data_IF_211154212541
#
_entry.id   IF_211154212541
#
_cell.length_a   1.000
_cell.length_b   1.000
_cell.length_c   1.000
_cell.angle_alpha   90.00
_cell.angle_beta   90.00
_cell.angle_gamma   90.00
#
_symmetry.space_group_name_H-M   'P 1'
#
loop_
_entity.id
_entity.type
_entity.pdbx_description
1 polymer ?
#
# COMPACT_ATOMS: atom_id res chain seq x y z
N UNK A 1 -1.96 5.00 5.87
CA UNK A 1 -1.13 5.95 4.87
C UNK A 1 0.13 4.84 4.11
N UNK A 2 -0.10 4.39 3.21
CA UNK A 2 1.04 3.13 2.95
C UNK A 2 1.55 3.15 1.52
N UNK A 3 3.44 3.22 1.45
CA UNK A 3 3.54 3.66 0.01
C UNK A 3 3.00 3.32 -0.94
N UNK A 4 2.44 4.38 -1.86
CA UNK A 4 2.08 4.03 -3.40
C UNK A 4 -0.03 4.76 -3.36
N UNK A 5 -0.26 4.84 -2.30
CA UNK A 5 -1.45 5.49 -2.25
C UNK A 5 -1.47 6.58 -1.61
N UNK A 6 -2.37 7.11 -2.87
CA UNK A 6 -3.01 8.56 -2.73
C UNK A 6 -3.57 9.23 -1.63
N UNK A 7 -3.35 9.76 -0.65
CA UNK A 7 -4.14 10.62 0.85
C UNK A 7 -4.70 11.83 0.48
N UNK A 8 -5.46 12.29 0.22
CA UNK A 8 -5.58 13.74 0.94
C UNK A 8 -6.05 14.28 2.28
N UNK A 9 -5.88 15.05 3.09
CA UNK A 9 -6.30 15.10 4.69
C UNK A 9 -6.77 16.40 4.00
N UNK A 10 -8.04 16.78 4.24
CA UNK A 10 -8.70 18.06 4.64
C UNK A 10 -9.35 18.15 5.62
N UNK A 11 -8.59 19.13 6.34
CA UNK A 11 -8.55 19.54 8.08
C UNK A 11 -9.43 20.39 7.57
N UNK A 12 -10.84 20.95 8.47
CA UNK A 12 -11.02 22.27 8.60
C UNK A 12 -10.76 22.98 9.61
N UNK A 13 -9.87 24.19 9.98
CA UNK A 13 -9.37 25.30 10.97
C UNK A 13 -7.66 24.26 11.42
N UNK A 14 -7.24 25.08 12.37
CA UNK A 14 -6.08 24.64 13.26
C UNK A 14 -6.12 23.34 13.74
N UNK A 15 -5.23 21.95 13.16
CA UNK A 15 -5.09 20.55 13.68
C UNK A 15 -3.94 20.57 14.09
N UNK A 16 -3.71 19.96 15.27
CA UNK A 16 -2.55 19.52 15.96
C UNK A 16 -3.04 17.67 16.08
N UNK A 17 -1.28 17.33 16.25
CA UNK A 17 -1.45 15.88 15.95
C UNK A 17 -0.07 15.35 15.98
N UNK A 18 0.02 13.97 15.68
CA UNK A 18 1.21 13.58 15.32
C UNK A 18 1.26 12.81 14.09
N UNK A 19 2.69 12.84 13.30
CA UNK A 19 2.61 12.43 12.35
C UNK A 19 3.95 11.44 12.14
N UNK A 20 4.09 9.80 11.92
CA UNK A 20 4.82 9.05 11.88
C UNK A 20 5.21 8.89 10.43
N UNK A 21 6.45 8.82 9.94
CA UNK A 21 6.84 8.08 8.52
C UNK A 21 8.25 7.62 8.91
N UNK A 22 7.83 6.17 8.38
CA UNK A 22 8.92 4.96 8.48
C UNK A 22 8.58 4.34 7.21
N UNK A 23 9.85 3.86 6.77
CA UNK A 23 10.36 2.50 5.93
C UNK A 23 10.14 1.37 6.59
N UNK A 24 9.45 0.15 5.96
CA UNK A 24 9.42 -1.34 6.23
C UNK A 24 10.77 -1.61 7.00
N UNK A 25 12.30 -1.68 5.96
CA UNK A 25 13.12 -1.63 6.49
C UNK A 25 13.91 -1.13 7.87
N UNK A 26 12.79 -0.15 8.27
CA UNK A 26 13.21 0.29 9.79
C UNK A 26 12.52 -0.81 10.85
N UNK A 27 12.05 -1.82 10.55
CA UNK A 27 11.34 -2.69 10.96
C UNK A 27 12.17 -4.41 11.38
N UNK A 28 12.72 -4.13 9.80
CA UNK A 28 13.31 -5.58 9.14
C UNK A 28 14.32 -5.98 9.75
N UNK A 29 15.55 -4.85 9.97
CA UNK A 29 16.44 -5.08 10.69
C UNK A 29 16.38 -5.43 12.31
N UNK A 30 15.46 -5.50 12.95
CA UNK A 30 14.77 -5.76 14.13
C UNK A 30 13.93 -6.87 14.59
N UNK A 31 13.23 -6.86 13.52
CA UNK A 31 12.35 -8.18 14.34
C UNK A 31 13.00 -9.78 13.57
N UNK A 32 12.55 -10.92 14.51
CA UNK A 32 13.07 -11.84 13.89
C UNK A 32 12.17 -12.51 12.40
N UNK A 33 10.98 -11.72 12.54
CA UNK A 33 9.58 -12.03 11.72
C UNK A 33 9.81 -11.71 10.96
N UNK A 34 9.98 -11.04 9.61
CA UNK A 34 10.16 -10.10 8.67
C UNK A 34 8.79 -9.28 8.16
N UNK A 35 8.05 -10.11 8.32
CA UNK A 35 6.36 -10.17 7.47
C UNK A 35 5.57 -10.08 9.11
N UNK A 36 6.23 -9.48 10.61
CA UNK A 36 5.35 -9.35 11.33
C UNK A 36 4.72 -8.23 11.16
N UNK A 37 4.90 -6.71 10.45
CA UNK A 37 3.86 -6.21 10.53
C UNK A 37 2.95 -6.08 9.29
N UNK A 38 3.08 -7.04 8.57
CA UNK A 38 1.63 -7.64 7.90
C UNK A 38 0.62 -8.44 8.41
N UNK A 39 0.99 -8.69 9.92
CA UNK A 39 -0.47 -8.99 10.61
C UNK A 39 -1.16 -7.76 11.34
N UNK A 40 -0.90 -6.71 10.80
CA UNK A 40 -1.46 -5.26 11.44
C UNK A 40 -2.61 -5.05 9.83
N UNK A 41 -3.81 -5.23 10.12
CA UNK A 41 -4.86 -4.70 8.83
C UNK A 41 -4.99 -3.21 8.89
N UNK A 42 -4.38 -2.63 9.36
CA UNK A 42 -4.24 -1.35 8.86
C UNK A 42 -2.99 -0.21 8.15
N UNK A 43 -2.48 -1.48 8.34
CA UNK A 43 -0.74 -0.90 7.27
C UNK A 43 -0.98 -1.81 6.21
N UNK A 44 -1.87 -2.11 5.88
CA UNK A 44 -2.27 -3.03 4.54
C UNK A 44 -2.96 -1.88 3.40
N UNK A 45 -2.66 -0.80 3.62
CA UNK A 45 -3.41 -0.35 2.72
C UNK A 45 -4.85 0.01 1.95
N UNK A 46 -5.56 -0.99 2.36
CA UNK A 46 -7.34 -1.12 2.48
C UNK A 46 -7.69 0.55 2.75
N UNK A 47 -8.50 0.76 1.79
CA UNK A 47 -9.23 2.39 1.99
C UNK A 47 -10.25 2.53 2.68
N UNK A 48 -10.55 1.20 2.91
CA UNK A 48 -12.10 0.76 4.40
C UNK A 48 -11.36 1.04 5.89
N UNK A 49 -9.78 0.42 5.79
CA UNK A 49 -9.08 0.74 7.02
C UNK A 49 -8.22 2.10 7.26
N UNK A 50 -8.22 3.15 6.27
CA UNK A 50 -7.54 3.82 6.25
C UNK A 50 -7.88 5.18 6.88
N UNK A 51 -8.70 5.18 7.64
CA UNK A 51 -9.65 5.66 8.95
C UNK A 51 -9.54 4.99 9.94
N UNK A 52 -9.13 5.39 10.95
CA UNK A 52 -9.37 4.37 12.24
C UNK A 52 -10.11 5.58 13.60
N UNK A 53 -11.05 5.38 14.20
CA UNK A 53 -11.78 6.31 15.16
C UNK A 53 -11.30 5.00 16.66
N UNK A 54 -10.19 6.24 16.88
CA UNK A 54 -9.38 5.60 18.41
C UNK A 54 -10.21 6.27 19.36
N UNK A 55 -11.52 5.75 19.94
CA UNK A 55 -12.27 6.48 21.08
C UNK A 55 -11.94 6.12 22.42
N UNK A 56 -12.23 6.79 23.18
CA UNK A 56 -11.55 6.74 24.52
C UNK A 56 -10.85 6.49 25.32
N UNK A 57 -10.00 5.63 25.70
CA UNK A 57 -8.83 5.04 26.80
C UNK A 57 -7.94 4.86 25.50
N UNK A 58 -8.46 3.90 24.59
CA UNK A 58 -7.39 3.76 23.82
C UNK A 58 -6.42 5.20 22.99
N UNK A 59 -7.24 5.78 22.59
CA UNK A 59 -6.73 7.19 22.16
C UNK A 59 -6.03 7.99 22.62
N UNK A 60 -6.20 7.82 24.10
CA UNK A 60 -5.53 8.53 25.15
C UNK A 60 -4.30 7.24 24.83
N UNK A 61 -3.85 6.42 25.25
CA UNK A 61 -3.01 5.36 25.53
C UNK A 61 -1.93 5.85 24.25
N UNK A 62 -2.67 5.58 23.06
CA UNK A 62 -1.77 5.81 22.13
C UNK A 62 -1.27 7.30 21.88
N UNK A 63 -2.00 8.27 21.97
CA UNK A 63 -1.22 9.86 22.64
C UNK A 63 -0.27 9.81 23.23
N UNK A 64 -0.15 9.24 24.51
CA UNK A 64 0.68 9.00 25.53
C UNK A 64 2.15 8.28 24.93
N UNK A 65 1.90 7.39 23.83
CA UNK A 65 2.72 6.24 23.33
C UNK A 65 3.53 7.73 22.58
N UNK A 66 2.97 8.56 21.56
CA UNK A 66 3.24 9.35 20.71
C UNK A 66 4.27 10.34 21.58
N UNK A 67 3.92 11.00 22.53
CA UNK A 67 4.79 11.71 23.09
C UNK A 67 5.98 11.09 23.90
N UNK A 68 5.68 10.14 24.27
CA UNK A 68 7.18 9.29 24.16
C UNK A 68 8.00 8.83 23.16
N UNK A 69 7.44 8.95 22.23
CA UNK A 69 8.43 8.59 21.04
C UNK A 69 9.33 10.41 21.26
N UNK A 70 8.56 11.49 20.91
CA UNK A 70 8.92 12.53 20.47
C UNK A 70 10.16 13.05 21.72
N UNK A 71 9.45 12.24 23.47
CA UNK A 71 10.50 12.26 24.05
C UNK A 71 12.14 11.25 24.00
N UNK A 72 12.44 10.64 23.09
CA UNK A 72 13.63 9.76 23.01
C UNK A 72 14.24 10.64 22.69
N UNK A 73 14.98 12.34 22.66
CA UNK A 73 15.79 12.70 22.10
C UNK A 73 16.80 12.51 23.25
N UNK A 74 16.69 12.38 23.93
CA UNK A 74 17.79 11.99 25.85
C UNK A 74 18.45 10.46 25.40
N UNK A 75 18.15 9.64 24.93
CA UNK A 75 18.64 8.64 24.41
C UNK A 75 19.95 8.72 23.28
N UNK A 76 20.97 7.41 23.31
CA UNK A 76 21.67 7.41 22.43
C UNK A 76 21.01 6.93 21.12
N UNK A 77 22.15 7.48 20.38
CA UNK A 77 21.22 6.92 19.05
C UNK A 77 21.06 5.78 18.67
N UNK A 78 21.52 4.82 19.47
CA UNK A 78 21.70 3.10 19.09
C UNK A 78 20.20 2.86 19.52
N UNK A 79 20.36 3.22 21.30
CA UNK A 79 19.17 2.43 21.67
C UNK A 79 17.62 3.86 21.84
N UNK A 80 17.75 4.60 21.08
CA UNK A 80 16.96 5.87 20.65
C UNK A 80 16.24 5.00 19.81
N UNK A 81 16.52 4.21 18.63
CA UNK A 81 16.36 3.71 17.40
C UNK A 81 15.00 2.67 18.20
N UNK A 82 15.96 1.85 18.78
CA UNK A 82 15.85 0.35 19.60
C UNK A 82 14.09 0.70 19.89
N UNK A 83 13.99 2.15 20.88
CA UNK A 83 12.88 2.14 21.93
C UNK A 83 11.92 3.03 21.25
N UNK A 84 11.90 3.63 19.85
CA UNK A 84 11.20 3.83 18.99
C UNK A 84 10.35 2.89 18.54
N UNK A 85 11.12 2.03 17.93
CA UNK A 85 10.81 0.64 17.15
C UNK A 85 9.78 0.14 18.38
N UNK A 86 10.30 -0.03 19.95
CA UNK A 86 9.59 -1.01 20.35
C UNK A 86 7.90 0.21 20.70
N UNK A 87 8.07 1.59 21.32
CA UNK A 87 6.87 2.54 21.64
C UNK A 87 6.02 2.12 19.89
N UNK A 88 6.61 2.10 18.77
CA UNK A 88 5.53 2.64 17.66
C UNK A 88 5.07 0.72 17.53
N UNK A 89 5.71 -0.64 17.75
CA UNK A 89 5.15 -1.76 17.93
C UNK A 89 4.00 -1.97 18.84
N UNK A 90 3.91 -1.22 19.92
CA UNK A 90 3.08 -1.03 20.89
C UNK A 90 2.23 0.30 20.41
N UNK A 91 2.47 1.02 19.83
CA UNK A 91 1.19 1.38 19.31
C UNK A 91 0.51 0.94 18.26
N UNK A 92 0.97 -0.03 17.40
CA UNK A 92 0.48 -0.89 16.36
C UNK A 92 -0.37 -1.71 16.49
N UNK A 93 0.33 -2.48 17.80
CA UNK A 93 -0.63 -3.91 19.04
C UNK A 93 -1.48 -3.10 19.26
N UNK A 94 -1.59 -1.99 20.21
CA UNK A 94 -3.32 -0.91 20.86
C UNK A 94 -3.93 -0.76 19.80
N UNK A 95 -3.47 -0.45 18.51
CA UNK A 95 -4.95 -0.33 17.53
C UNK A 95 -4.99 -1.33 16.75
N UNK A 96 -4.60 -2.51 16.57
CA UNK A 96 -4.97 -3.72 16.02
C UNK A 96 -5.90 -4.34 17.24
N UNK A 97 -5.40 -4.26 17.95
CA UNK A 97 -6.30 -5.54 19.71
C UNK A 97 -7.63 -3.90 19.47
N UNK A 98 -7.89 -2.39 19.12
CA UNK A 98 -8.47 -1.64 19.23
C UNK A 98 -9.86 -2.28 18.07
N UNK A 99 -9.36 -2.56 17.20
CA UNK A 99 -9.90 -2.91 15.50
C UNK A 99 -10.54 -4.04 15.75
N UNK A 100 -10.00 -5.23 16.32
CA UNK A 100 -10.47 -6.56 16.27
C UNK A 100 -11.56 -6.70 17.33
N UNK A 101 -11.75 -6.15 18.68
CA UNK A 101 -12.52 -5.49 19.90
C UNK A 101 -13.40 -5.00 19.42
N UNK A 102 -13.65 -4.39 18.57
CA UNK A 102 -14.58 -3.43 17.67
C UNK A 102 -15.46 -4.32 16.44
N UNK A 103 -14.76 -5.55 15.84
CA UNK A 103 -15.01 -6.25 14.90
C UNK A 103 -15.37 -7.48 15.40
N UNK A 104 -17.05 -7.90 16.07
CA UNK A 104 -17.57 -8.58 15.94
C UNK A 104 -17.47 -10.44 15.66
N UNK A 105 -16.62 -11.24 15.91
CA UNK A 105 -16.59 -12.83 15.91
C UNK A 105 -16.24 -12.23 14.27
N UNK A 106 -14.99 -12.16 13.30
CA UNK A 106 -14.95 -12.91 11.82
C UNK A 106 -13.17 -12.89 12.13
N UNK A 107 -13.46 -14.45 11.90
CA UNK A 107 -11.90 -15.27 12.35
C UNK A 107 -11.37 -14.25 10.96
N UNK A 108 -9.84 -13.90 11.07
CA UNK A 108 -8.88 -13.56 10.18
C UNK A 108 -8.97 -14.31 8.33
N UNK A 109 -9.46 -13.86 7.99
CA UNK A 109 -9.56 -14.88 5.96
C UNK A 109 -7.88 -16.02 5.71
N UNK A 110 -8.37 -16.77 6.02
CA UNK A 110 -6.67 -17.59 5.43
C UNK A 110 -6.82 -16.96 3.76
N UNK A 111 -7.88 -17.06 3.02
CA UNK A 111 -8.00 -16.19 1.51
C UNK A 111 -7.18 -15.02 1.27
N UNK A 112 -7.17 -13.96 3.09
CA UNK A 112 -5.64 -13.08 2.77
C UNK A 112 -4.37 -13.03 2.49
N UNK A 113 -3.85 -14.10 2.75
CA UNK A 113 -2.42 -14.58 2.38
C UNK A 113 -1.46 -14.54 1.14
N UNK A 114 -2.73 -15.33 0.28
CA UNK A 114 -2.37 -15.14 -0.92
C UNK A 114 -2.23 -14.38 -1.73
N UNK A 115 -3.91 -13.76 -1.53
CA UNK A 115 -4.26 -12.35 -2.25
C UNK A 115 -3.12 -10.97 -1.67
N UNK A 116 -2.95 -11.09 -0.30
CA UNK A 116 -1.45 -9.64 0.02
C UNK A 116 -0.31 -10.68 -1.06
N UNK A 117 -0.24 -11.97 -0.55
CA UNK A 117 1.29 -12.20 -1.77
C UNK A 117 0.73 -11.90 -3.26
N UNK A 118 -0.17 -12.39 -3.52
CA UNK A 118 -0.25 -11.55 -4.98
C UNK A 118 0.44 -9.93 -5.40
N UNK A 119 -0.74 -9.22 -4.50
CA UNK A 119 -0.43 -7.98 -4.15
C UNK A 119 1.16 -7.47 -4.23
N UNK A 120 1.73 -7.88 -3.38
CA UNK A 120 3.19 -7.98 -2.93
C UNK A 120 4.52 -8.26 -4.40
N UNK A 121 3.89 -9.24 -5.00
CA UNK A 121 4.54 -9.91 -6.32
C UNK A 121 4.43 -8.97 -7.13
N UNK A 122 2.72 -8.43 -7.59
CA UNK A 122 2.57 -7.26 -8.43
C UNK A 122 3.67 -5.92 -7.76
N UNK A 123 3.52 -5.49 -6.98
CA UNK A 123 4.44 -4.67 -6.92
C UNK A 123 5.53 -4.56 -7.54
N UNK A 124 6.32 -5.90 -6.97
CA UNK A 124 7.98 -6.05 -7.77
C UNK A 124 7.76 -6.46 -8.68
N UNK A 125 7.16 -7.24 -9.30
CA UNK A 125 7.01 -7.62 -10.40
C UNK A 125 6.42 -6.69 -12.08
N UNK A 126 5.34 -5.80 -11.59
CA UNK A 126 4.76 -5.69 -12.72
C UNK A 126 5.35 -4.95 -13.73
N UNK A 127 6.45 -4.76 -14.43
CA UNK A 127 7.38 -4.20 -15.35
C UNK A 127 7.60 -5.94 -16.06
N UNK A 128 7.88 -6.75 -15.40
CA UNK A 128 8.70 -7.96 -16.01
C UNK A 128 7.37 -8.92 -16.22
N UNK A 129 6.55 -9.19 -15.46
CA UNK A 129 4.84 -10.38 -15.81
C UNK A 129 3.61 -9.27 -16.02
N UNK A 130 3.08 -9.81 -16.48
CA UNK A 130 1.32 -9.12 -17.25
C UNK A 130 0.37 -9.94 -17.02
N UNK A 131 0.95 -11.37 -17.00
CA UNK A 131 -0.61 -12.66 -16.83
C UNK A 131 -0.68 -12.98 -15.45
N UNK A 132 -1.50 -13.02 -15.21
CA UNK A 132 -1.81 -13.96 -13.84
C UNK A 132 -1.55 -14.88 -13.69
N UNK A 133 -1.05 -16.36 -15.03
CA UNK A 133 -0.75 -17.36 -14.47
C UNK A 133 0.87 -17.01 -14.24
N UNK A 134 1.74 -15.97 -14.72
CA UNK A 134 2.89 -15.97 -13.92
C UNK A 134 3.28 -15.86 -12.49
N UNK A 135 1.95 -15.19 -11.84
CA UNK A 135 2.10 -14.74 -10.97
C UNK A 135 1.10 -15.93 -9.93
N UNK A 136 0.50 -17.13 -10.11
CA UNK A 136 0.00 -18.23 -10.05
C UNK A 136 0.94 -18.92 -9.88
N UNK A 137 1.88 -19.03 -10.72
CA UNK A 137 3.01 -19.98 -10.51
C UNK A 137 3.49 -19.61 -9.67
N UNK A 138 4.32 -18.46 -9.33
CA UNK A 138 5.16 -18.25 -8.33
C UNK A 138 4.64 -18.13 -6.68
N UNK A 139 3.17 -18.22 -6.62
CA UNK A 139 2.22 -18.47 -5.75
C UNK A 139 1.93 -19.77 -5.37
N UNK A 140 2.91 -20.73 -6.45
CA UNK A 140 2.47 -22.45 -6.24
C UNK A 140 0.59 -22.80 -6.58
N UNK A 141 -0.47 -21.86 -7.41
CA UNK A 141 -1.60 -21.88 -7.05
C UNK A 141 -1.98 -21.84 -8.74
N UNK A 142 -3.19 -22.48 -8.86
CA UNK A 142 -3.86 -22.26 -10.63
C UNK A 142 -4.33 -20.76 -10.62
N UNK A 143 -4.12 -20.32 -12.07
CA UNK A 143 -4.73 -19.55 -12.66
C UNK A 143 -6.55 -19.33 -12.05
N UNK A 144 -6.69 -20.23 -12.18
CA UNK A 144 -8.36 -20.17 -11.79
C UNK A 144 -8.35 -20.13 -10.72
N UNK A 145 -7.70 -20.39 -9.60
CA UNK A 145 -7.96 -20.12 -8.14
C UNK A 145 -7.51 -18.47 -7.57
N UNK A 146 -6.42 -18.47 -8.22
CA UNK A 146 -5.90 -16.78 -8.27
C UNK A 146 -6.89 -16.06 -8.38
N UNK A 147 -7.55 -16.60 -9.90
CA UNK A 147 -9.10 -15.41 -10.27
C UNK A 147 -10.23 -15.76 -9.29
N UNK A 148 -10.25 -16.89 -8.50
CA UNK A 148 -11.44 -17.21 -7.82
C UNK A 148 -11.48 -16.10 -6.83
N UNK A 149 -10.10 -16.27 -5.81
CA UNK A 149 -9.59 -15.34 -5.19
C UNK A 149 -9.93 -13.74 -5.05
N UNK A 150 -9.57 -13.59 -6.31
CA UNK A 150 -9.64 -12.06 -5.99
C UNK A 150 -11.22 -11.64 -6.81
N UNK A 151 -11.81 -12.14 -6.80
CA UNK A 151 -13.08 -12.09 -7.21
C UNK A 151 -13.82 -11.99 -5.85
N UNK A 152 -13.64 -12.98 -5.76
CA UNK A 152 -14.46 -13.40 -4.37
C UNK A 152 -13.87 -12.58 -3.31
N UNK A 153 -12.90 -11.80 -2.80
CA UNK A 153 -12.29 -11.07 -1.91
C UNK A 153 -12.52 -8.99 -2.40
N UNK A 154 -12.57 -8.98 -3.24
CA UNK A 154 -11.77 -7.86 -4.44
C UNK A 154 -13.28 -7.29 -5.50
N UNK A 155 -14.16 -8.63 -5.83
CA UNK A 155 -14.89 -8.15 -6.52
C UNK A 155 -14.31 -8.19 -8.26
N UNK A 156 -13.16 -8.33 -8.30
CA UNK A 156 -12.39 -8.25 -9.61
C UNK A 156 -11.49 -9.17 -10.01
N UNK A 157 -11.03 -9.32 -11.44
CA UNK A 157 -10.33 -10.83 -12.05
C UNK A 157 -8.56 -10.16 -11.89
N UNK A 158 -8.08 -11.15 -11.29
CA UNK A 158 -6.71 -11.19 -11.13
C UNK A 158 -5.68 -9.63 -12.08
N UNK A 159 -5.98 -10.84 -13.53
CA UNK A 159 -5.76 -9.60 -14.05
C UNK A 159 -6.08 -7.99 -14.23
N UNK A 160 -6.69 -7.51 -13.58
CA UNK A 160 -7.41 -6.13 -13.30
C UNK A 160 -6.63 -6.06 -12.44
N UNK A 161 -5.89 -6.15 -11.59
CA UNK A 161 -5.01 -5.99 -10.30
C UNK A 161 -3.95 -5.22 -10.86
N UNK A 162 -2.77 -6.09 -11.94
CA UNK A 162 -2.23 -5.76 -12.90
C UNK A 162 -2.01 -4.75 -13.87
N UNK A 163 -3.00 -4.65 -14.19
CA UNK A 163 -3.34 -3.49 -15.54
C UNK A 163 -3.57 -2.27 -14.57
N UNK A 164 -4.25 -2.33 -13.51
CA UNK A 164 -4.72 -1.21 -12.93
C UNK A 164 -3.17 -0.61 -12.30
N UNK A 165 -2.11 -1.46 -11.88
CA UNK A 165 -0.76 -1.22 -11.11
C UNK A 165 0.00 -0.31 -12.52
N UNK A 166 0.17 -1.23 -13.29
CA UNK A 166 0.76 -0.83 -14.57
C UNK A 166 -0.02 0.77 -14.93
N UNK A 167 -1.50 1.01 -15.21
CA UNK A 167 -1.94 2.38 -15.22
C UNK A 167 -1.44 3.23 -14.30
N UNK A 168 -1.22 3.18 -13.06
CA UNK A 168 -1.17 4.09 -11.46
C UNK A 168 0.20 4.45 -12.39
N UNK A 169 1.25 3.73 -12.46
CA UNK A 169 2.67 4.08 -12.56
C UNK A 169 2.89 4.61 -13.93
N UNK A 170 2.04 4.82 -14.84
CA UNK A 170 1.64 5.43 -16.27
C UNK A 170 1.34 6.51 -16.26
N UNK A 171 0.22 6.75 -15.14
CA UNK A 171 0.06 8.30 -14.63
C UNK A 171 1.12 9.08 -13.98
N UNK A 172 1.55 8.38 -13.53
CA UNK A 172 2.85 8.70 -12.17
C UNK A 172 3.41 9.43 -13.33
N UNK A 173 4.74 8.63 -14.58
CA UNK A 173 5.77 9.23 -15.31
C UNK A 173 4.99 9.90 -16.20
N UNK A 174 3.76 10.01 -16.56
CA UNK A 174 3.36 11.16 -17.09
C UNK A 174 2.83 12.70 -16.86
N UNK A 175 3.01 12.47 -15.22
CA UNK A 175 3.05 14.02 -14.62
C UNK A 175 4.08 14.32 -13.81
N UNK A 176 5.08 13.27 -13.59
CA UNK A 176 6.38 13.43 -12.49
C UNK A 176 7.80 13.93 -13.83
N UNK A 177 7.75 13.27 -14.87
CA UNK A 177 8.62 12.90 -15.96
C UNK A 177 8.55 13.87 -17.29
N UNK A 178 9.62 14.57 -17.16
CA UNK A 178 9.86 14.94 -18.79
C UNK A 178 10.66 13.76 -20.02
N UNK A 179 9.65 12.73 -19.68
CA UNK A 179 9.79 11.67 -20.60
C UNK A 179 8.99 12.13 -21.95
N UNK A 180 8.82 11.60 -23.20
CA UNK A 180 7.83 11.24 -24.06
C UNK A 180 6.94 10.35 -24.13
N UNK A 181 5.55 10.45 -24.68
CA UNK A 181 4.68 8.77 -24.63
C UNK A 181 5.22 7.94 -25.02
N UNK A 182 6.22 7.78 -25.91
CA UNK A 182 6.94 6.92 -26.20
C UNK A 182 8.13 6.45 -25.22
N UNK A 183 9.01 6.94 -24.54
CA UNK A 183 9.88 6.73 -23.83
C UNK A 183 9.03 6.06 -22.32
N UNK A 184 7.85 6.68 -21.93
CA UNK A 184 6.93 5.68 -20.97
C UNK A 184 6.33 4.09 -21.25
N UNK A 185 6.10 4.34 -22.46
CA UNK A 185 5.69 3.46 -23.42
C UNK A 185 6.58 2.47 -22.97
N UNK A 186 8.19 2.55 -23.39
CA UNK A 186 9.22 2.10 -23.48
C UNK A 186 9.28 1.32 -21.52
N UNK A 187 9.65 2.36 -21.05
CA UNK A 187 10.26 2.09 -19.59
C UNK A 187 9.09 1.02 -19.16
N UNK A 188 7.87 1.16 -18.89
CA UNK A 188 6.40 0.15 -18.65
C UNK A 188 6.78 -1.12 -19.60
N UNK A 189 7.99 -1.36 -20.69
CA UNK A 189 7.47 -2.67 -21.00
C UNK A 189 6.57 -3.03 -22.03
N UNK A 190 6.25 -2.10 -23.00
CA UNK A 190 4.63 -1.98 -23.74
C UNK A 190 6.03 -1.90 -25.32
N UNK A 191 5.55 -3.03 -25.92
CA UNK A 191 6.28 -3.76 -26.87
C UNK A 191 5.80 -2.46 -28.14
N UNK A 192 4.94 -1.71 -28.18
CA UNK A 192 4.70 -0.63 -29.35
C UNK A 192 3.78 0.50 -28.11
N UNK A 193 4.11 1.95 -28.56
CA UNK A 193 3.64 2.85 -28.09
C UNK A 193 1.88 2.94 -28.37
N UNK A 194 1.57 2.59 -29.87
CA UNK A 194 -0.16 2.27 -29.89
C UNK A 194 -0.91 1.74 -28.98
N UNK A 195 -0.20 0.06 -28.83
CA UNK A 195 -1.03 -0.14 -28.16
C UNK A 195 -0.94 -0.06 -26.09
N UNK A 196 0.19 0.93 -25.89
CA UNK A 196 0.30 1.60 -24.76
C UNK A 196 -0.64 2.95 -24.67
N UNK A 197 -0.82 3.63 -25.87
CA UNK A 197 -1.99 4.52 -26.32
C UNK A 197 -3.17 4.18 -26.13
N UNK A 198 -3.60 2.95 -26.84
CA UNK A 198 -5.17 2.45 -26.42
C UNK A 198 -5.24 1.89 -25.06
N UNK A 199 -4.47 0.93 -24.35
CA UNK A 199 -4.41 0.21 -22.98
C UNK A 199 -4.60 1.66 -21.99
N UNK A 200 -3.94 2.71 -22.14
CA UNK A 200 -4.08 3.58 -21.37
C UNK A 200 -5.56 4.85 -21.35
N UNK A 201 -5.54 4.43 -23.11
CA UNK A 201 -7.05 5.46 -22.93
C UNK A 201 -8.25 4.93 -22.70
N UNK A 202 -8.06 3.45 -22.79
CA UNK A 202 -8.96 2.24 -21.99
C UNK A 202 -9.39 2.42 -21.04
N UNK A 203 -8.64 2.40 -20.04
CA UNK A 203 -8.32 2.30 -18.21
C UNK A 203 -8.65 3.82 -17.92
N UNK A 204 -8.10 4.63 -18.38
CA UNK A 204 -8.49 6.49 -18.12
C UNK A 204 -9.76 7.10 -18.71
N UNK A 205 -10.04 6.76 -19.51
CA UNK A 205 -11.18 7.38 -20.30
C UNK A 205 -10.18 8.67 -21.31
N UNK A 206 -8.82 8.47 -21.63
CA UNK A 206 -8.54 9.95 -22.31
C UNK A 206 -7.05 9.18 -22.84
N UNK A 207 -6.33 9.90 -23.88
CA UNK A 207 -4.92 9.38 -24.19
C UNK A 207 -3.66 9.70 -23.16
N UNK A 208 -3.08 9.07 -23.28
CA UNK A 208 -1.66 9.80 -22.08
C UNK A 208 -1.41 11.09 -22.43
N UNK A 209 -1.19 11.77 -23.75
CA UNK A 209 -1.16 13.35 -23.71
C UNK A 209 -2.14 14.12 -23.57
N UNK A 210 -3.18 13.98 -23.87
CA UNK A 210 -4.57 14.36 -23.06
C UNK A 210 -4.59 14.57 -21.55
N UNK A 211 -3.99 13.45 -20.93
CA UNK A 211 -4.17 13.10 -19.56
C UNK A 211 -2.97 13.87 -19.17
N UNK A 212 -1.83 13.97 -19.43
CA UNK A 212 -0.21 15.36 -19.15
C UNK A 212 -0.83 16.50 -19.06
N UNK A 213 -1.41 17.19 -20.49
CA UNK A 213 -1.92 18.79 -20.62
C UNK A 213 -2.48 19.01 -19.31
N UNK A 214 -3.33 18.00 -18.84
CA UNK A 214 -4.40 18.11 -17.98
C UNK A 214 -3.86 18.35 -16.63
N UNK A 215 -2.80 18.14 -16.34
CA UNK A 215 -2.38 17.50 -15.03
C UNK A 215 -0.90 18.58 -14.77
N UNK A 216 -0.04 18.68 -15.93
CA UNK A 216 0.91 19.05 -15.60
C UNK A 216 1.15 20.71 -16.33
N UNK A 217 0.91 21.23 -15.21
CA UNK A 217 1.09 23.21 -15.68
C UNK A 217 2.58 23.62 -15.35
#
# INVERSE_FOLDING_TARGET
MVPGQVHSWDFEGRTDGYIVNFSEAFFKSFLLRQDYLDSFTFLQGQPENSVLNLAGETGAEVSLLFEKIIDTAGFSPRFRNDLIRTLLLQVFIVVQDSVEAGKETGALPKGNLWLRSYQKLIELHFLTLRLPGEYAALLGITPNHLNALCKEQLGVQAGQLIRDRITLEAKRLLINVDLSVSEIAYKLNYKDNSYFSRSFKKAVGMTPEAFRRRHVH
#
